data_IF_885978099446
#
_entry.id   IF_885978099446
#
_cell.length_a   1.000
_cell.length_b   1.000
_cell.length_c   1.000
_cell.angle_alpha   90.00
_cell.angle_beta   90.00
_cell.angle_gamma   90.00
#
_symmetry.space_group_name_H-M   'P 1'
#
loop_
_entity.id
_entity.type
_entity.pdbx_description
1 polymer ?
#
# COMPACT_ATOMS: atom_id res chain seq x y z
N UNK A 1 16.78 37.75 8.32
CA UNK A 1 16.69 36.62 7.39
C UNK A 1 14.59 36.51 7.16
N UNK A 2 14.64 36.07 6.33
CA UNK A 2 12.63 36.15 5.65
C UNK A 2 12.10 34.77 6.54
N UNK A 3 12.49 33.88 7.19
CA UNK A 3 11.86 32.74 7.46
C UNK A 3 12.83 32.39 8.85
N UNK A 4 12.05 31.83 10.26
CA UNK A 4 12.95 31.69 11.05
C UNK A 4 12.86 30.02 11.55
N UNK A 5 12.11 29.33 10.90
CA UNK A 5 11.87 27.66 10.89
C UNK A 5 11.13 27.12 9.69
N UNK A 6 11.97 26.52 8.75
CA UNK A 6 11.46 25.72 7.46
C UNK A 6 11.41 24.12 8.23
N UNK A 7 9.93 23.80 7.55
CA UNK A 7 9.73 22.48 7.43
C UNK A 7 9.49 21.71 6.03
N UNK A 8 9.94 20.67 5.32
CA UNK A 8 9.41 20.12 4.40
C UNK A 8 8.25 19.42 4.59
N UNK A 9 7.20 19.25 3.87
CA UNK A 9 5.68 18.19 3.68
C UNK A 9 6.39 17.11 2.45
N UNK A 10 6.40 15.98 2.92
CA UNK A 10 6.74 14.85 2.00
C UNK A 10 5.37 14.79 0.75
N UNK A 11 6.02 14.41 -0.11
CA UNK A 11 5.07 13.90 -1.83
C UNK A 11 4.69 15.38 -2.36
N UNK A 12 5.41 16.24 -1.70
CA UNK A 12 4.73 17.71 -2.48
C UNK A 12 5.79 18.42 -3.67
N UNK A 13 6.62 17.57 -3.42
CA UNK A 13 8.12 17.66 -4.44
C UNK A 13 7.44 18.39 -6.36
N UNK A 14 6.48 17.48 -6.60
CA UNK A 14 5.95 17.63 -8.08
C UNK A 14 5.46 18.31 -8.43
N UNK A 15 4.55 19.53 -7.35
CA UNK A 15 3.88 19.95 -7.81
C UNK A 15 4.50 21.62 -7.90
N UNK A 16 3.07 22.82 -8.76
CA UNK A 16 3.61 23.58 -9.24
C UNK A 16 2.99 24.82 -8.45
N UNK A 17 2.12 24.91 -7.52
CA UNK A 17 1.28 26.13 -6.69
C UNK A 17 1.05 25.18 -5.78
N UNK A 18 1.06 26.14 -4.39
CA UNK A 18 1.15 26.36 -2.99
C UNK A 18 0.29 27.51 -2.48
N UNK A 19 -1.04 27.13 -1.75
CA UNK A 19 -1.41 28.25 -1.06
C UNK A 19 -1.84 28.06 0.42
N UNK A 20 -0.92 28.79 1.33
CA UNK A 20 -1.47 28.52 2.37
C UNK A 20 -2.66 28.74 3.09
N UNK A 21 -2.98 27.87 3.66
CA UNK A 21 -4.25 27.96 4.52
C UNK A 21 -4.11 28.40 6.00
N UNK A 22 -3.26 27.49 6.60
CA UNK A 22 -2.89 27.61 8.14
C UNK A 22 -1.65 27.51 8.13
N UNK A 23 -1.18 27.57 9.75
CA UNK A 23 0.64 27.22 10.26
C UNK A 23 0.91 26.13 9.73
N UNK A 24 -0.20 24.95 9.56
CA UNK A 24 -0.17 23.26 8.86
C UNK A 24 -0.30 22.94 8.19
N UNK A 25 -1.00 24.01 7.53
CA UNK A 25 -1.68 23.45 5.99
C UNK A 25 -1.41 24.10 4.61
N UNK A 26 -1.37 23.40 3.83
CA UNK A 26 -0.84 24.04 1.91
C UNK A 26 -2.13 23.09 1.14
N UNK A 27 -2.81 23.72 0.77
CA UNK A 27 -3.45 23.68 -0.55
C UNK A 27 -2.55 23.68 -1.82
N UNK A 28 -2.59 22.43 -2.23
CA UNK A 28 -1.71 22.24 -3.56
C UNK A 28 -2.23 21.98 -4.47
N UNK A 29 -1.98 22.54 -5.79
CA UNK A 29 -1.95 22.56 -7.06
C UNK A 29 -1.30 21.95 -7.99
N UNK A 30 -1.75 20.73 -8.99
CA UNK A 30 -1.04 19.96 -9.89
C UNK A 30 -0.03 21.06 -10.68
N UNK A 31 -0.95 21.61 -11.10
CA UNK A 31 0.10 23.11 -12.36
C UNK A 31 -0.91 24.19 -12.15
N UNK A 32 -0.26 25.16 -12.42
CA UNK A 32 -0.72 26.58 -12.47
C UNK A 32 -2.11 26.66 -13.33
N UNK A 33 -3.18 26.49 -12.45
CA UNK A 33 -4.54 26.79 -13.55
C UNK A 33 -5.06 25.40 -13.42
N UNK A 34 -4.88 23.98 -13.00
CA UNK A 34 -6.03 22.87 -12.22
C UNK A 34 -7.23 22.98 -11.67
N UNK A 35 -7.89 22.76 -11.81
CA UNK A 35 -9.29 22.17 -11.21
C UNK A 35 -9.23 21.27 -9.69
N UNK A 36 -7.78 20.42 -10.27
CA UNK A 36 -7.86 18.97 -8.73
C UNK A 36 -6.89 20.10 -7.77
N UNK A 37 -7.03 19.93 -6.75
CA UNK A 37 -6.73 20.33 -5.58
C UNK A 37 -6.41 19.49 -4.58
N UNK A 38 -5.56 19.46 -3.58
CA UNK A 38 -5.48 18.27 -2.52
C UNK A 38 -4.88 18.98 -1.09
N UNK A 39 -5.12 19.46 -0.03
CA UNK A 39 -4.77 19.32 1.30
C UNK A 39 -3.29 18.92 1.62
N UNK A 40 -2.05 19.40 2.06
CA UNK A 40 -1.25 18.84 2.93
C UNK A 40 -1.09 19.21 4.12
N UNK A 41 -0.32 18.56 4.47
CA UNK A 41 -0.45 19.22 5.82
C UNK A 41 0.73 18.60 6.57
N UNK A 42 1.21 19.54 7.36
CA UNK A 42 3.07 19.39 8.08
C UNK A 42 2.48 18.74 9.11
N UNK A 43 2.99 17.27 9.20
CA UNK A 43 2.85 15.75 9.83
C UNK A 43 1.39 15.59 9.59
N UNK A 44 1.55 14.79 8.74
CA UNK A 44 0.44 14.12 8.08
C UNK A 44 -0.16 12.63 9.25
N UNK A 45 -1.04 12.60 9.56
CA UNK A 45 -1.40 11.87 10.10
C UNK A 45 -1.76 10.57 9.35
N UNK A 46 -0.33 9.58 8.75
CA UNK A 46 -0.62 8.30 8.76
C UNK A 46 -0.37 7.98 10.13
N UNK A 47 -1.67 7.34 10.47
CA UNK A 47 -2.40 6.67 11.61
C UNK A 47 -1.05 5.71 11.67
N UNK A 48 -0.32 5.13 12.43
CA UNK A 48 0.51 4.23 12.40
C UNK A 48 -0.09 2.96 12.14
N UNK A 49 -0.17 2.29 11.79
CA UNK A 49 -0.96 1.00 11.04
C UNK A 49 -0.13 -0.16 12.11
N UNK A 50 -0.62 -0.26 12.93
CA UNK A 50 0.13 -1.58 13.85
C UNK A 50 0.03 -3.06 13.36
N UNK A 51 1.11 -3.20 12.03
CA UNK A 51 1.21 -4.48 11.80
C UNK A 51 1.47 -5.50 12.78
N UNK A 52 1.04 -6.48 12.75
CA UNK A 52 1.52 -7.89 12.87
C UNK A 52 1.85 -9.15 12.22
N UNK A 53 2.24 -9.78 12.55
CA UNK A 53 2.29 -11.14 11.89
C UNK A 53 1.16 -11.79 11.79
N UNK A 54 1.24 -12.86 10.46
CA UNK A 54 0.00 -13.28 10.00
C UNK A 54 -1.26 -12.21 9.22
N UNK A 55 -1.21 -10.77 8.90
CA UNK A 55 -2.53 -10.05 9.13
C UNK A 55 -1.89 -10.11 7.31
N UNK A 56 -3.19 -9.56 6.39
CA UNK A 56 -3.41 -9.47 5.18
C UNK A 56 -2.90 -7.51 5.00
N UNK A 57 -2.57 -7.52 3.85
CA UNK A 57 -1.99 -5.75 3.77
C UNK A 57 -2.41 -5.95 2.20
N UNK A 58 -2.57 -4.58 1.95
CA UNK A 58 -2.18 -4.20 0.69
C UNK A 58 -1.05 -2.88 0.81
N UNK A 59 -0.11 -3.61 -0.39
CA UNK A 59 1.06 -3.11 -0.59
C UNK A 59 1.49 -2.75 -2.03
N UNK A 60 2.24 -1.63 -1.95
CA UNK A 60 2.94 -1.65 -3.51
C UNK A 60 4.49 -2.02 -3.70
N UNK A 61 4.47 -2.97 -4.66
CA UNK A 61 5.70 -3.41 -5.36
C UNK A 61 6.42 -2.85 -7.06
N UNK A 62 7.38 -2.02 -7.27
CA UNK A 62 7.26 -1.12 -8.46
C UNK A 62 6.09 -0.57 -8.42
N UNK A 63 5.57 -1.13 -9.96
CA UNK A 63 4.38 0.32 -9.91
C UNK A 63 3.06 -0.18 -10.02
N UNK A 64 3.31 -1.96 -9.44
CA UNK A 64 1.89 -2.25 -9.04
C UNK A 64 1.82 -2.39 -7.53
N UNK A 65 0.40 -2.65 -7.34
CA UNK A 65 0.23 -3.05 -5.85
C UNK A 65 -0.61 -4.26 -6.05
N UNK A 66 -0.62 -5.14 -4.71
CA UNK A 66 -0.30 -6.69 -4.22
C UNK A 66 -1.39 -6.42 -3.05
N UNK A 67 -1.91 -7.96 -2.89
CA UNK A 67 -2.14 -8.23 -1.53
C UNK A 67 -0.94 -9.55 -1.12
N UNK A 68 -0.66 -9.13 -0.22
CA UNK A 68 -0.11 -9.83 0.68
C UNK A 68 -0.03 -10.61 2.07
N UNK A 69 0.39 -11.46 2.76
CA UNK A 69 0.22 -11.89 3.87
C UNK A 69 1.67 -11.18 4.63
N UNK A 70 1.90 -10.78 5.92
CA UNK A 70 3.26 -10.49 6.85
C UNK A 70 3.20 -11.85 7.59
N UNK A 71 4.77 -12.10 7.31
CA UNK A 71 5.14 -13.17 7.53
C UNK A 71 6.06 -13.00 8.51
N UNK A 72 6.93 -11.96 8.35
CA UNK A 72 8.12 -11.40 9.45
C UNK A 72 8.43 -10.37 9.51
N UNK A 73 8.81 -9.54 10.71
CA UNK A 73 9.27 -7.80 10.73
C UNK A 73 10.51 -8.14 11.30
N UNK A 74 11.64 -6.98 10.55
CA UNK A 74 12.75 -7.13 10.47
C UNK A 74 12.82 -5.38 11.22
N UNK A 75 13.24 -5.36 12.57
CA UNK A 75 13.61 -4.09 13.91
C UNK A 75 14.43 -3.19 12.77
N UNK A 76 15.29 -3.46 12.51
CA UNK A 76 17.02 -2.45 12.46
C UNK A 76 16.47 -1.56 11.07
N UNK A 77 15.72 -1.98 9.85
CA UNK A 77 15.36 -1.39 8.52
C UNK A 77 13.95 -1.23 8.62
N UNK A 78 12.86 -1.34 9.91
CA UNK A 78 11.18 -1.25 9.63
C UNK A 78 11.18 -1.79 8.52
N UNK A 79 11.06 -3.37 7.92
CA UNK A 79 10.86 -3.65 6.76
C UNK A 79 10.19 -4.79 7.18
N UNK A 80 8.93 -5.57 6.98
CA UNK A 80 8.39 -6.33 6.93
C UNK A 80 8.57 -7.44 5.19
N UNK A 81 8.53 -9.07 5.81
CA UNK A 81 8.81 -9.85 4.75
C UNK A 81 6.82 -10.28 4.34
N UNK A 82 6.71 -10.30 3.12
CA UNK A 82 5.38 -10.14 2.67
C UNK A 82 5.61 -11.64 1.47
N UNK A 83 4.16 -12.50 1.75
CA UNK A 83 4.55 -13.51 0.98
C UNK A 83 2.78 -13.12 0.22
N UNK A 84 3.24 -12.71 -1.29
CA UNK A 84 2.63 -12.13 -2.03
C UNK A 84 1.30 -13.22 -2.52
N UNK A 85 0.23 -12.55 -2.82
CA UNK A 85 -0.65 -13.67 -3.81
C UNK A 85 -1.32 -12.96 -4.98
N UNK A 86 -1.18 -13.66 -5.89
CA UNK A 86 -1.58 -13.84 -7.30
C UNK A 86 -2.61 -13.38 -7.69
N UNK A 87 -3.54 -12.59 -8.32
CA UNK A 87 -5.17 -12.52 -8.93
C UNK A 87 -5.33 -13.46 -9.82
N UNK A 88 -6.12 -14.52 -9.75
CA UNK A 88 -7.02 -15.16 -11.03
C UNK A 88 -7.34 -14.37 -11.99
N UNK A 89 -6.53 -13.68 -12.88
CA UNK A 89 -7.26 -13.20 -14.05
C UNK A 89 -8.29 -11.20 -13.38
N UNK A 90 -9.31 -11.52 -14.32
CA UNK A 90 -10.30 -10.13 -13.53
C UNK A 90 -11.08 -10.84 -12.90
N UNK A 91 -10.77 -11.99 -11.78
CA UNK A 91 -11.78 -12.57 -10.75
C UNK A 91 -11.46 -11.99 -9.45
N UNK A 92 -12.10 -11.65 -8.52
CA UNK A 92 -11.36 -11.21 -7.40
C UNK A 92 -10.62 -12.53 -6.39
N UNK A 93 -10.35 -13.37 -7.37
CA UNK A 93 -9.99 -14.46 -6.42
C UNK A 93 -8.68 -14.44 -6.56
N UNK A 94 -8.15 -14.98 -5.57
CA UNK A 94 -6.57 -15.14 -5.08
C UNK A 94 -5.55 -16.50 -4.48
N UNK A 95 -4.76 -16.20 -5.46
CA UNK A 95 -4.10 -17.83 -4.91
C UNK A 95 -2.33 -17.62 -4.56
N UNK A 96 -2.22 -18.71 -3.96
CA UNK A 96 -0.38 -18.46 -3.45
C UNK A 96 0.13 -19.12 -4.95
N UNK A 97 0.93 -18.75 -5.28
CA UNK A 97 2.22 -18.65 -6.47
C UNK A 97 3.12 -19.87 -6.15
N UNK A 98 2.98 -21.05 -7.09
CA UNK A 98 4.12 -21.70 -6.44
C UNK A 98 5.25 -21.55 -7.92
N UNK A 99 6.21 -21.75 -6.69
CA UNK A 99 6.93 -21.13 -5.68
C UNK A 99 6.53 -20.36 -4.95
N UNK A 100 6.26 -19.69 -3.68
CA UNK A 100 5.61 -18.89 -2.75
C UNK A 100 6.72 -17.89 -3.19
N UNK A 101 5.69 -16.74 -3.38
CA UNK A 101 6.47 -15.42 -3.70
C UNK A 101 6.39 -14.15 -2.59
N UNK A 102 7.62 -14.38 -2.33
CA UNK A 102 8.01 -13.90 -0.96
C UNK A 102 9.29 -12.54 -1.05
N UNK A 103 8.63 -11.12 -0.51
CA UNK A 103 9.71 -10.37 -0.64
C UNK A 103 9.52 -9.08 0.91
N UNK A 104 10.72 -8.66 0.98
CA UNK A 104 10.73 -8.24 2.02
C UNK A 104 10.94 -6.75 1.50
N UNK A 105 10.04 -5.91 1.58
CA UNK A 105 9.68 -4.73 1.77
C UNK A 105 9.33 -3.27 3.23
N UNK A 106 9.78 -1.98 2.88
CA UNK A 106 9.89 -1.23 3.72
C UNK A 106 8.23 -0.78 4.12
N UNK A 107 7.85 -0.22 5.18
CA UNK A 107 7.06 0.21 5.64
C UNK A 107 5.69 0.69 5.13
N UNK A 108 6.54 2.03 4.45
CA UNK A 108 6.31 2.64 3.58
C UNK A 108 5.34 2.61 2.01
N UNK A 109 5.61 0.99 1.90
CA UNK A 109 5.01 0.43 0.92
C UNK A 109 3.70 -0.31 1.17
N UNK A 110 3.52 -0.56 2.59
CA UNK A 110 1.98 -0.96 3.23
C UNK A 110 1.42 0.36 3.05
N UNK A 111 0.40 -0.22 2.62
CA UNK A 111 -0.84 1.02 2.14
C UNK A 111 -2.05 0.64 3.20
N UNK A 112 -2.13 -0.31 3.87
CA UNK A 112 -3.61 -0.56 4.58
C UNK A 112 -3.35 -2.12 4.89
N UNK A 113 -3.91 -2.60 6.20
CA UNK A 113 -4.30 -3.74 6.53
C UNK A 113 -5.91 -4.19 5.70
N UNK A 114 -5.60 -5.41 5.15
CA UNK A 114 -7.26 -5.94 4.55
C UNK A 114 -8.26 -7.30 5.11
N UNK A 115 -8.78 -7.37 4.92
CA UNK A 115 -9.50 -8.80 5.56
C UNK A 115 -8.49 -9.85 4.76
N UNK A 116 -9.37 -10.94 4.99
CA UNK A 116 -8.27 -12.42 4.50
C UNK A 116 -8.96 -12.48 3.07
N UNK A 117 -8.41 -12.61 1.84
CA UNK A 117 -9.37 -12.65 0.82
C UNK A 117 -9.29 -13.90 0.43
N UNK A 118 -10.68 -13.87 -0.34
CA UNK A 118 -11.16 -15.66 -0.78
C UNK A 118 -10.19 -15.99 -1.55
N UNK A 119 -9.47 -17.39 -1.04
CA UNK A 119 -8.38 -18.31 -1.73
C UNK A 119 -9.60 -19.05 -2.74
N UNK A 120 -8.56 -19.37 -4.20
CA UNK A 120 -8.90 -20.21 -4.53
C UNK A 120 -8.32 -21.67 -4.08
N UNK A 121 -8.91 -22.96 -3.27
CA UNK A 121 -8.56 -23.84 -2.86
C UNK A 121 -8.40 -24.89 -4.01
N UNK A 122 -7.03 -25.23 -4.54
CA UNK A 122 -7.03 -26.28 -5.84
C UNK A 122 -7.19 -27.44 -5.13
N UNK A 123 -8.16 -27.78 -3.79
CA UNK A 123 -8.51 -28.82 -3.59
C UNK A 123 -9.99 -29.41 -4.37
N UNK A 124 -10.41 -28.29 -4.82
CA UNK A 124 -12.10 -28.98 -5.32
C UNK A 124 -12.02 -28.92 -7.10
N UNK A 125 -10.80 -28.53 -7.60
CA UNK A 125 -10.85 -28.79 -9.37
C UNK A 125 -10.71 -30.01 -9.47
N UNK A 126 -10.22 -31.01 -8.67
CA UNK A 126 -10.51 -32.40 -9.19
C UNK A 126 -11.67 -33.11 -8.91
N UNK A 127 -12.50 -32.52 -7.68
CA UNK A 127 -13.70 -33.46 -7.43
C UNK A 127 -14.96 -33.11 -8.37
N UNK A 128 -14.23 -31.66 -9.17
CA UNK A 128 -15.87 -31.28 -9.78
C UNK A 128 -15.54 -32.46 -11.20
N UNK A 129 -14.24 -32.88 -11.77
CA UNK A 129 -14.39 -33.82 -12.94
C UNK A 129 -14.90 -34.90 -12.75
N UNK A 130 -15.56 -36.31 -11.74
CA UNK A 130 -15.69 -36.61 -11.23
C UNK A 130 -16.97 -37.04 -11.53
N UNK A 131 -17.84 -35.92 -11.56
CA UNK A 131 -19.74 -36.71 -11.47
C UNK A 131 -20.12 -35.94 -12.70
N UNK A 132 -19.39 -36.11 -13.82
CA UNK A 132 -19.46 -36.22 -15.13
C UNK A 132 -19.68 -37.39 -16.21
N UNK A 133 -19.50 -38.64 -15.18
CA UNK A 133 -19.53 -39.41 -16.33
C UNK A 133 -20.40 -40.69 -15.49
#
# INVERSE_FOLDING_TARGET
>A
MRYETVNAIKGTRSNHSFVSIDKTQLLVFRVSGSTTTFIASLGSKTIPLTLQDEQYVACTYGINWWIGKIMEYYDEYNDYKIMFMHPHGPSALYTWPKPLDVCWIPYEHIMKIVSAPSVLLYILSFITYLKSI
#
